data_IF_275789315482
#
_entry.id   IF_275789315482
#
_cell.length_a   1.000
_cell.length_b   1.000
_cell.length_c   1.000
_cell.angle_alpha   90.00
_cell.angle_beta   90.00
_cell.angle_gamma   90.00
#
_symmetry.space_group_name_H-M   'P 1'
#
loop_
_entity.id
_entity.type
_entity.pdbx_description
1 polymer ?
#
# COMPACT_ATOMS: atom_id res chain seq x y z
N UNK A 1 55.41 -9.38 -14.77
CA UNK A 1 54.05 -9.92 -14.21
C UNK A 1 54.14 -9.67 -12.77
N UNK A 2 52.84 -10.16 -12.13
CA UNK A 2 52.51 -9.04 -10.71
C UNK A 2 52.88 -9.62 -9.94
N UNK A 3 52.97 -8.39 -9.07
CA UNK A 3 53.36 -8.33 -7.26
C UNK A 3 51.40 -9.30 -6.89
N UNK A 4 52.21 -10.17 -6.11
CA UNK A 4 50.63 -10.20 -5.35
C UNK A 4 51.09 -9.87 -4.09
N UNK A 5 49.91 -8.66 -3.53
CA UNK A 5 49.27 -8.54 -2.47
C UNK A 5 48.73 -8.84 -1.54
N UNK A 6 49.43 -9.40 -0.86
CA UNK A 6 48.51 -9.91 0.61
C UNK A 6 47.89 -8.92 1.80
N UNK A 7 46.88 -8.59 0.98
CA UNK A 7 46.12 -8.15 2.29
C UNK A 7 45.19 -8.62 3.19
N UNK A 8 45.35 -7.68 4.41
CA UNK A 8 44.99 -8.01 5.48
C UNK A 8 43.55 -7.84 6.23
N UNK A 9 43.81 -8.80 7.07
CA UNK A 9 42.28 -9.42 7.33
C UNK A 9 41.57 -7.81 8.96
N UNK A 10 41.52 -6.54 8.39
CA UNK A 10 40.80 -5.65 9.23
C UNK A 10 39.63 -6.66 10.27
N UNK A 11 39.65 -6.73 11.47
CA UNK A 11 38.67 -7.24 12.06
C UNK A 11 38.85 -6.00 13.12
N UNK A 12 37.67 -5.16 12.90
CA UNK A 12 37.06 -4.34 14.16
C UNK A 12 36.54 -4.15 14.94
N UNK A 13 37.62 -5.06 16.16
CA UNK A 13 37.18 -4.62 17.62
C UNK A 13 36.37 -3.58 17.84
N UNK A 14 34.78 -3.76 17.82
CA UNK A 14 33.99 -2.75 18.50
C UNK A 14 33.41 -3.30 19.81
N UNK A 15 34.38 -2.46 20.78
CA UNK A 15 34.16 -2.49 21.99
C UNK A 15 33.33 -1.44 22.44
N UNK A 16 32.21 -1.79 22.85
CA UNK A 16 30.86 -1.41 23.31
C UNK A 16 30.80 -0.48 24.12
N UNK A 17 30.25 0.41 24.53
CA UNK A 17 30.71 1.57 25.74
C UNK A 17 30.27 1.40 26.67
N UNK A 18 30.29 1.12 28.22
CA UNK A 18 30.29 0.52 29.01
C UNK A 18 29.31 0.27 29.77
N UNK A 19 28.23 1.47 29.51
CA UNK A 19 26.50 1.68 29.89
C UNK A 19 25.52 0.84 28.65
N UNK A 20 26.47 -0.19 27.40
CA UNK A 20 25.54 -0.72 26.83
C UNK A 20 25.93 -2.42 27.07
N UNK A 21 26.98 -2.61 27.78
CA UNK A 21 27.35 -4.01 28.53
C UNK A 21 26.46 -3.73 29.69
N UNK A 22 25.92 -2.85 30.42
CA UNK A 22 25.05 -2.89 31.54
C UNK A 22 24.17 -2.96 31.15
N UNK A 23 23.17 -2.18 30.45
CA UNK A 23 21.74 -2.48 30.09
C UNK A 23 21.57 -4.16 29.76
N UNK A 24 22.76 -4.72 28.81
CA UNK A 24 22.53 -6.10 28.52
C UNK A 24 22.17 -7.24 29.49
N UNK A 25 22.97 -6.58 30.99
CA UNK A 25 23.28 -7.85 32.10
C UNK A 25 22.50 -7.36 33.16
N UNK A 26 21.74 -6.84 33.00
CA UNK A 26 20.42 -6.32 34.28
C UNK A 26 19.99 -7.57 34.50
N UNK A 27 19.86 -8.02 35.70
CA UNK A 27 18.68 -9.03 36.23
C UNK A 27 17.52 -8.58 36.27
N UNK A 28 16.58 -9.01 35.61
CA UNK A 28 14.86 -8.78 35.69
C UNK A 28 14.64 -8.94 37.29
N UNK A 29 13.50 -7.21 37.65
CA UNK A 29 13.34 -7.34 39.17
C UNK A 29 12.34 -8.30 39.36
N UNK A 30 12.69 -9.15 40.67
CA UNK A 30 11.82 -10.28 41.17
C UNK A 30 10.75 -9.63 41.95
N UNK A 31 9.27 -10.72 42.07
CA UNK A 31 8.58 -10.14 42.60
C UNK A 31 8.17 -9.66 43.90
N UNK A 32 8.21 -8.90 44.53
CA UNK A 32 8.27 -8.10 45.72
C UNK A 32 7.13 -7.02 45.85
N UNK A 33 6.05 -7.88 46.44
CA UNK A 33 5.15 -6.50 46.59
C UNK A 33 5.08 -5.13 47.93
N UNK A 34 5.23 -3.92 47.90
CA UNK A 34 5.30 -3.43 49.25
C UNK A 34 3.66 -3.19 49.00
N UNK A 35 3.18 -2.67 50.51
CA UNK A 35 2.00 -2.43 51.03
C UNK A 35 1.76 -0.87 50.99
N UNK A 36 0.21 -1.16 50.09
CA UNK A 36 -0.67 -0.26 49.67
C UNK A 36 -0.63 1.24 50.76
N UNK A 37 -1.06 2.45 50.11
CA UNK A 37 -1.54 3.30 50.75
C UNK A 37 -2.75 3.47 50.42
N UNK A 38 -4.16 3.76 51.52
CA UNK A 38 -5.64 3.80 52.05
C UNK A 38 -5.64 5.20 50.29
N UNK A 39 -6.74 4.36 49.64
CA UNK A 39 -7.36 5.15 47.93
C UNK A 39 -8.27 6.59 48.66
N UNK A 40 -8.03 7.31 47.71
CA UNK A 40 -9.39 8.56 47.37
C UNK A 40 -10.22 7.30 46.42
N UNK A 41 -11.59 7.82 46.50
CA UNK A 41 -12.75 7.55 45.47
C UNK A 41 -12.63 8.38 44.12
N UNK A 42 -12.98 6.73 43.15
CA UNK A 42 -14.06 7.72 42.21
C UNK A 42 -13.06 8.02 40.88
N UNK A 43 -12.30 7.82 40.44
CA UNK A 43 -12.04 7.98 38.78
C UNK A 43 -11.50 6.32 38.04
N UNK A 44 -12.74 5.73 37.36
CA UNK A 44 -12.51 4.85 36.44
C UNK A 44 -10.83 5.73 35.51
N UNK A 45 -9.87 4.96 35.50
CA UNK A 45 -8.87 4.90 34.65
C UNK A 45 -9.65 4.30 33.44
N UNK A 46 -9.79 4.38 31.97
CA UNK A 46 -10.05 3.75 30.58
C UNK A 46 -8.62 2.95 30.45
N UNK A 47 -9.52 1.43 30.98
CA UNK A 47 -8.17 0.60 30.79
C UNK A 47 -7.85 0.76 29.49
N UNK A 48 -6.40 0.89 29.70
CA UNK A 48 -5.73 1.18 27.95
C UNK A 48 -5.87 -0.20 26.76
N UNK A 49 -6.07 0.52 25.62
CA UNK A 49 -6.40 -0.37 24.70
C UNK A 49 -5.04 -0.42 24.10
N UNK A 50 -4.15 -1.60 24.62
CA UNK A 50 -3.17 -2.04 24.23
C UNK A 50 -3.50 -2.21 22.84
N UNK A 51 -2.99 -1.17 21.65
CA UNK A 51 -2.75 -1.56 21.00
C UNK A 51 -3.19 -2.10 19.33
N UNK A 52 -4.65 -1.83 18.88
CA UNK A 52 -4.50 -2.32 17.81
C UNK A 52 -3.78 -1.64 16.43
N UNK A 53 -2.95 -2.23 16.00
CA UNK A 53 -1.32 -1.74 14.98
C UNK A 53 -2.36 -0.42 14.68
N UNK A 54 -1.58 0.40 14.35
CA UNK A 54 -1.94 1.75 13.95
C UNK A 54 -2.42 1.27 12.32
N UNK A 55 -3.81 1.88 11.98
CA UNK A 55 -3.95 1.62 10.15
C UNK A 55 -2.72 2.25 9.58
N UNK A 56 -1.84 1.37 8.61
CA UNK A 56 -1.08 1.87 8.25
C UNK A 56 -1.65 2.82 6.52
N UNK A 57 -2.36 2.94 6.24
CA UNK A 57 -2.94 3.24 5.24
C UNK A 57 -4.15 4.11 5.64
N UNK A 58 -4.76 4.84 6.69
CA UNK A 58 -5.01 5.93 7.43
C UNK A 58 -6.54 5.69 7.09
N UNK A 59 -6.87 4.59 7.42
CA UNK A 59 -8.71 4.10 8.02
C UNK A 59 -9.33 4.18 6.10
N UNK A 60 -8.13 3.39 5.40
CA UNK A 60 -9.33 3.46 3.81
C UNK A 60 -10.66 3.52 3.61
N UNK A 61 -11.72 2.88 4.62
CA UNK A 61 -12.74 2.49 4.42
C UNK A 61 -13.12 3.87 5.18
N UNK A 62 -13.00 4.86 5.49
CA UNK A 62 -13.57 5.86 6.07
C UNK A 62 -13.68 7.24 5.44
N UNK A 63 -12.66 6.98 4.39
CA UNK A 63 -12.27 8.23 3.32
C UNK A 63 -13.59 8.87 2.67
N UNK A 64 -13.96 10.01 2.46
CA UNK A 64 -14.80 10.52 2.28
C UNK A 64 -15.63 9.74 0.58
N UNK A 65 -16.74 9.95 -0.20
CA UNK A 65 -16.86 10.18 -1.37
C UNK A 65 -16.34 11.16 -1.85
N UNK A 66 -16.30 11.19 -3.58
CA UNK A 66 -16.21 12.23 -4.22
C UNK A 66 -16.42 12.64 -5.44
N UNK A 67 -16.89 13.73 -5.61
CA UNK A 67 -17.57 14.07 -6.80
C UNK A 67 -16.51 13.96 -7.81
N UNK A 68 -16.74 13.09 -9.24
CA UNK A 68 -15.91 12.78 -10.48
C UNK A 68 -16.74 13.67 -11.57
N UNK A 69 -16.10 14.14 -12.20
CA UNK A 69 -16.83 14.48 -14.03
C UNK A 69 -17.87 13.66 -14.26
N UNK A 70 -17.59 12.28 -14.29
CA UNK A 70 -18.17 10.13 -14.23
C UNK A 70 -19.53 9.89 -12.98
N UNK A 71 -19.52 10.92 -12.18
CA UNK A 71 -20.66 10.65 -10.58
C UNK A 71 -19.43 10.75 -9.55
N UNK A 72 -20.65 10.48 -8.52
CA UNK A 72 -20.14 10.48 -7.20
C UNK A 72 -19.29 9.01 -7.22
N UNK A 73 -18.04 8.87 -6.52
CA UNK A 73 -17.26 7.56 -6.37
C UNK A 73 -16.64 7.73 -4.79
N UNK A 74 -16.06 6.45 -4.80
CA UNK A 74 -16.31 5.99 -3.28
C UNK A 74 -15.42 4.94 -3.33
N UNK A 75 -13.91 4.63 -2.33
CA UNK A 75 -13.59 3.53 -2.14
C UNK A 75 -14.28 2.94 -0.76
N UNK A 76 -14.41 1.24 -0.93
CA UNK A 76 -15.28 0.74 -0.20
C UNK A 76 -13.60 -0.90 -0.04
N UNK A 77 -13.84 -1.16 1.29
CA UNK A 77 -12.50 -2.75 1.30
C UNK A 77 -13.57 -3.25 1.05
N UNK A 78 -13.27 -4.46 0.85
CA UNK A 78 -13.70 -5.69 -0.19
C UNK A 78 -13.76 -6.35 1.20
N UNK A 79 -15.13 -6.95 0.78
CA UNK A 79 -15.43 -8.42 2.02
C UNK A 79 -15.52 -9.82 1.12
N UNK A 80 -14.37 -10.59 1.47
CA UNK A 80 -14.97 -11.44 0.57
C UNK A 80 -16.05 -12.36 0.63
N UNK A 81 -16.96 -12.61 1.14
CA UNK A 81 -18.17 -12.92 1.80
C UNK A 81 -19.27 -12.74 0.70
N UNK A 82 -19.13 -11.46 0.33
CA UNK A 82 -20.10 -10.31 -0.33
C UNK A 82 -19.34 -10.29 -1.72
N UNK A 83 -18.34 -10.35 -2.22
CA UNK A 83 -17.37 -9.65 -3.27
C UNK A 83 -16.65 -10.50 -4.12
N UNK A 84 -16.09 -11.16 -3.57
CA UNK A 84 -15.00 -12.33 -3.56
C UNK A 84 -15.99 -13.26 -5.18
N UNK A 85 -16.91 -13.27 -5.58
CA UNK A 85 -17.64 -14.02 -6.73
C UNK A 85 -17.40 -12.53 -8.06
N UNK A 86 -17.38 -11.58 -7.85
CA UNK A 86 -17.49 -10.36 -8.33
C UNK A 86 -16.29 -10.23 -8.48
N UNK A 87 -15.03 -9.91 -7.99
CA UNK A 87 -13.31 -9.52 -8.34
C UNK A 87 -13.01 -11.02 -9.19
N UNK A 88 -13.42 -12.36 -8.48
CA UNK A 88 -13.02 -13.55 -9.21
C UNK A 88 -13.26 -13.05 -10.58
N UNK A 89 -14.60 -13.13 -11.04
CA UNK A 89 -15.20 -12.43 -12.52
C UNK A 89 -14.17 -11.83 -12.99
N UNK A 90 -13.90 -10.39 -12.75
CA UNK A 90 -12.69 -9.12 -13.21
C UNK A 90 -11.61 -10.06 -13.21
N UNK A 91 -10.94 -10.63 -12.69
CA UNK A 91 -9.65 -11.42 -13.17
C UNK A 91 -9.83 -12.29 -13.77
N UNK A 92 -11.02 -13.53 -13.98
CA UNK A 92 -10.83 -14.10 -15.22
C UNK A 92 -11.14 -13.06 -16.51
N UNK A 93 -11.37 -11.88 -16.65
CA UNK A 93 -11.32 -11.33 -18.24
C UNK A 93 -10.05 -11.51 -18.65
N UNK A 94 -9.72 -11.53 -19.84
CA UNK A 94 -9.04 -12.06 -20.71
C UNK A 94 -8.00 -10.64 -20.17
N UNK A 95 -8.36 -9.23 -20.35
CA UNK A 95 -7.89 -8.21 -20.81
C UNK A 95 -7.18 -7.63 -19.14
N UNK A 96 -7.75 -8.19 -18.18
CA UNK A 96 -7.26 -7.97 -17.19
C UNK A 96 -6.40 -9.32 -16.75
N UNK A 97 -6.91 -10.31 -17.22
CA UNK A 97 -5.94 -11.47 -16.46
C UNK A 97 -4.88 -11.22 -17.05
N UNK A 98 -4.59 -11.10 -18.39
CA UNK A 98 -3.03 -10.47 -19.27
C UNK A 98 -2.40 -10.27 -18.17
N UNK A 99 -2.59 -9.11 -17.14
CA UNK A 99 -1.58 -8.00 -16.65
C UNK A 99 -1.78 -8.59 -14.77
N UNK A 100 -2.90 -9.45 -14.50
CA UNK A 100 -3.14 -9.22 -12.96
C UNK A 100 -2.29 -10.57 -12.47
N UNK A 101 -2.49 -11.77 -13.31
CA UNK A 101 -2.28 -13.14 -13.80
C UNK A 101 -3.16 -13.74 -12.38
N UNK A 102 -4.48 -13.59 -11.65
CA UNK A 102 -4.85 -13.97 -11.02
C UNK A 102 -6.00 -14.59 -11.53
N UNK A 103 -6.00 -14.95 -12.63
CA UNK A 103 -6.95 -15.53 -13.66
C UNK A 103 -7.05 -17.35 -13.20
N UNK A 104 -8.39 -18.02 -13.05
CA UNK A 104 -8.17 -19.42 -12.76
C UNK A 104 -9.18 -19.57 -11.09
N UNK A 105 -10.17 -20.24 -11.21
CA UNK A 105 -10.37 -20.73 -9.61
C UNK A 105 -10.47 -20.01 -8.72
N UNK A 106 -11.76 -19.61 -8.15
CA UNK A 106 -12.31 -18.75 -7.13
C UNK A 106 -11.22 -18.82 -6.14
N UNK A 107 -10.41 -19.51 -5.77
CA UNK A 107 -9.82 -19.92 -4.73
C UNK A 107 -8.65 -19.26 -4.82
N UNK A 108 -8.40 -19.06 -6.28
CA UNK A 108 -6.72 -17.73 -6.21
C UNK A 108 -7.12 -16.85 -6.40
N UNK A 109 -8.24 -15.88 -6.45
CA UNK A 109 -8.95 -14.58 -5.74
C UNK A 109 -8.66 -14.34 -4.48
N UNK A 110 -9.25 -15.81 -3.85
CA UNK A 110 -9.53 -15.41 -2.74
C UNK A 110 -8.48 -15.86 -1.44
N UNK A 111 -7.28 -16.46 -2.43
CA UNK A 111 -6.67 -16.58 -1.70
C UNK A 111 -5.60 -15.14 -1.83
N UNK A 112 -5.31 -14.66 -2.83
CA UNK A 112 -5.20 -13.03 -3.26
C UNK A 112 -5.61 -11.98 -1.89
N UNK A 113 -6.77 -12.43 -1.87
CA UNK A 113 -7.82 -11.03 -1.07
C UNK A 113 -7.28 -11.82 0.52
N UNK A 114 -7.12 -12.70 0.77
CA UNK A 114 -6.87 -13.43 2.06
C UNK A 114 -5.66 -13.02 2.77
N UNK A 115 -4.49 -13.00 1.92
CA UNK A 115 -3.54 -12.61 2.16
C UNK A 115 -2.96 -11.02 2.17
N UNK A 116 -3.72 -9.80 2.00
CA UNK A 116 -3.92 -8.62 1.93
C UNK A 116 -4.93 -8.57 3.07
N UNK A 117 -6.14 -8.96 3.97
CA UNK A 117 -6.51 -8.92 4.56
C UNK A 117 -6.51 -9.11 5.97
N UNK A 118 -5.32 -10.26 5.89
CA UNK A 118 -5.03 -11.39 7.16
C UNK A 118 -3.63 -10.74 7.22
N UNK A 119 -3.01 -9.42 6.33
CA UNK A 119 -1.33 -9.21 6.54
C UNK A 119 -0.74 -8.14 7.72
N UNK A 120 0.10 -8.14 7.66
CA UNK A 120 0.78 -6.77 8.14
C UNK A 120 -0.25 -5.52 8.31
N UNK A 121 -1.55 -5.31 7.16
CA UNK A 121 -2.44 -4.04 6.97
C UNK A 121 -1.49 -3.43 6.47
N UNK A 122 -0.04 -3.16 5.46
CA UNK A 122 0.43 -2.21 4.18
C UNK A 122 -0.53 -2.67 3.25
N UNK A 123 -1.06 -3.36 2.69
CA UNK A 123 -2.38 -2.93 1.58
C UNK A 123 -3.81 -3.55 2.02
N UNK A 124 -4.50 -2.90 1.38
CA UNK A 124 -6.31 -2.71 1.46
C UNK A 124 -6.65 -3.14 0.08
N UNK A 125 -7.43 -4.13 -0.07
CA UNK A 125 -8.12 -4.20 -1.31
C UNK A 125 -9.59 -3.41 -1.38
N UNK A 126 -9.88 -3.06 -2.21
CA UNK A 126 -10.95 -1.92 -1.99
C UNK A 126 -11.69 -2.06 -3.53
N UNK A 127 -13.38 -1.75 -3.81
CA UNK A 127 -13.79 -1.82 -4.29
C UNK A 127 -13.93 -0.36 -4.83
N UNK A 128 -14.22 -0.22 -6.19
CA UNK A 128 -14.16 1.45 -6.32
C UNK A 128 -16.18 1.39 -7.03
N UNK A 129 -16.54 2.40 -6.29
CA UNK A 129 -18.17 2.33 -6.19
C UNK A 129 -18.38 3.80 -6.75
N UNK A 130 -19.00 3.30 -8.29
CA UNK A 130 -19.45 4.59 -8.91
C UNK A 130 -20.72 4.63 -8.90
N UNK A 131 -21.32 5.93 -8.76
CA UNK A 131 -22.96 5.98 -8.84
C UNK A 131 -23.53 4.94 -8.05
N UNK A 132 -23.12 4.14 -7.19
CA UNK A 132 -23.64 3.31 -6.43
C UNK A 132 -23.47 1.54 -6.83
N UNK A 133 -22.52 1.58 -8.08
CA UNK A 133 -22.43 0.62 -8.58
C UNK A 133 -20.78 0.37 -8.72
N UNK A 134 -20.48 -0.96 -7.76
CA UNK A 134 -19.06 -1.79 -7.79
C UNK A 134 -18.74 -1.89 -8.96
N UNK A 135 -17.58 -1.09 -10.01
CA UNK A 135 -17.01 -1.12 -11.08
C UNK A 135 -15.59 -1.75 -11.04
N UNK A 136 -14.66 -1.45 -10.37
CA UNK A 136 -12.97 -1.37 -10.44
C UNK A 136 -12.91 -2.06 -8.90
N UNK A 137 -11.92 -2.69 -9.15
CA UNK A 137 -10.85 -2.97 -7.76
C UNK A 137 -9.32 -2.31 -7.97
N UNK A 138 -9.70 -2.04 -6.58
CA UNK A 138 -8.31 -1.33 -6.46
C UNK A 138 -7.51 -2.14 -4.94
N UNK A 139 -6.05 -1.64 -5.03
CA UNK A 139 -5.33 -2.36 -3.65
C UNK A 139 -4.66 -0.80 -3.71
N UNK A 140 -4.71 0.01 -2.10
CA UNK A 140 -4.05 1.01 -2.07
C UNK A 140 -3.18 0.39 -0.70
N UNK A 141 -1.66 0.55 -1.01
CA UNK A 141 -0.62 -0.39 -0.16
C UNK A 141 0.47 0.35 0.07
N UNK A 142 1.09 0.38 0.95
CA UNK A 142 2.56 1.13 1.53
C UNK A 142 3.54 1.00 0.61
N UNK A 143 3.85 1.67 -0.38
CA UNK A 143 4.77 1.28 -1.27
C UNK A 143 6.40 0.82 -0.80
N UNK A 144 6.21 2.02 0.42
CA UNK A 144 7.78 1.72 1.01
C UNK A 144 8.23 0.70 1.79
N UNK A 145 6.73 -0.08 2.01
CA UNK A 145 7.02 -1.30 2.78
C UNK A 145 6.89 -2.43 1.74
N UNK A 146 6.66 -1.94 0.41
CA UNK A 146 6.34 -3.54 -0.93
C UNK A 146 7.70 -3.63 -1.55
N UNK A 147 7.78 -5.12 -1.98
CA UNK A 147 9.21 -4.88 -2.75
C UNK A 147 9.70 -3.95 -3.81
N UNK A 148 8.41 -3.60 -4.59
CA UNK A 148 8.85 -2.25 -5.24
C UNK A 148 10.24 -1.32 -4.43
N UNK A 149 9.89 -0.63 -3.28
CA UNK A 149 10.74 -0.31 -2.57
C UNK A 149 12.08 -0.04 -3.19
N UNK A 150 12.77 -1.46 -3.42
CA UNK A 150 13.79 -2.02 -3.65
C UNK A 150 14.57 -1.12 -5.15
N UNK A 151 13.24 -1.13 -5.97
CA UNK A 151 13.69 -0.95 -7.67
C UNK A 151 13.49 0.93 -7.66
N UNK A 152 13.53 1.60 -6.62
CA UNK A 152 13.66 3.33 -6.96
C UNK A 152 13.77 3.46 -5.45
N UNK A 153 14.25 4.89 -5.31
CA UNK A 153 14.50 5.83 -4.03
C UNK A 153 13.12 6.16 -3.42
N UNK A 154 12.36 5.05 -2.73
CA UNK A 154 11.24 5.34 -1.93
C UNK A 154 11.29 6.38 -0.53
N UNK A 155 10.17 6.97 -0.74
CA UNK A 155 10.24 7.83 0.43
C UNK A 155 9.36 7.18 1.89
N UNK A 156 9.83 7.22 2.97
CA UNK A 156 8.45 7.08 3.80
C UNK A 156 7.40 7.82 3.37
N UNK A 157 6.30 6.75 3.42
CA UNK A 157 4.83 6.82 3.37
C UNK A 157 4.38 6.99 2.07
N UNK A 158 5.37 6.62 0.85
CA UNK A 158 4.58 6.17 -0.41
C UNK A 158 3.69 5.77 -0.52
N UNK A 159 3.09 5.79 -0.92
CA UNK A 159 1.64 4.94 -1.26
C UNK A 159 1.41 4.57 -2.59
N UNK A 160 1.41 3.20 -2.70
CA UNK A 160 1.11 2.81 -4.57
C UNK A 160 -0.58 2.57 -4.47
N UNK A 161 -0.61 2.25 -5.69
CA UNK A 161 -1.96 1.63 -6.08
C UNK A 161 -2.14 0.87 -7.38
N UNK A 162 -2.80 -0.28 -7.17
CA UNK A 162 -3.30 -1.10 -8.26
C UNK A 162 -4.66 -1.23 -8.72
N UNK A 163 -5.28 -1.18 -9.60
CA UNK A 163 -6.48 -1.24 -10.14
C UNK A 163 -6.53 -1.97 -11.41
N UNK A 164 -7.75 -2.32 -11.50
CA UNK A 164 -8.51 -2.56 -12.90
C UNK A 164 -9.89 -2.34 -12.95
N UNK A 165 -10.60 -2.02 -14.31
CA UNK A 165 -12.09 -1.59 -14.35
C UNK A 165 -12.76 -2.84 -14.76
N UNK A 166 -13.41 -3.30 -14.20
CA UNK A 166 -14.65 -4.65 -14.04
C UNK A 166 -15.24 -4.91 -15.27
N UNK A 167 -16.00 -3.85 -16.02
CA UNK A 167 -16.75 -3.67 -17.17
C UNK A 167 -16.06 -3.83 -18.41
N UNK A 168 -15.94 -4.25 -19.47
CA UNK A 168 -15.32 -3.93 -20.98
C UNK A 168 -15.59 -2.89 -21.01
N UNK A 169 -16.81 -2.23 -21.43
CA UNK A 169 -17.58 -0.98 -21.45
C UNK A 169 -17.03 0.10 -20.86
N UNK A 170 -16.68 0.16 -20.21
CA UNK A 170 -16.10 0.99 -19.16
C UNK A 170 -14.65 1.39 -19.31
N UNK A 171 -13.82 0.61 -20.20
CA UNK A 171 -12.35 0.69 -20.47
C UNK A 171 -11.52 1.64 -21.54
N UNK A 172 -13.01 2.18 -22.67
CA UNK A 172 -12.28 2.66 -23.42
C UNK A 172 -12.51 4.35 -23.06
N UNK A 173 -12.96 4.82 -22.32
CA UNK A 173 -13.91 5.90 -22.42
C UNK A 173 -13.35 7.14 -21.35
N UNK A 174 -11.78 6.83 -21.12
CA UNK A 174 -11.30 8.17 -19.94
C UNK A 174 -10.98 7.38 -18.93
N UNK A 175 -12.24 6.51 -18.34
CA UNK A 175 -12.89 6.30 -17.05
C UNK A 175 -11.58 6.14 -16.05
N UNK A 176 -10.40 5.16 -16.87
CA UNK A 176 -9.83 4.87 -15.69
C UNK A 176 -9.08 5.76 -15.55
N UNK A 177 -8.81 6.77 -16.42
CA UNK A 177 -7.94 8.13 -16.06
C UNK A 177 -8.48 9.04 -14.64
N UNK A 178 -9.90 9.07 -14.85
CA UNK A 178 -11.11 9.86 -14.27
C UNK A 178 -10.99 8.78 -12.62
N UNK A 179 -11.12 8.37 -12.59
CA UNK A 179 -10.81 7.23 -11.43
C UNK A 179 -9.30 7.29 -11.01
N UNK A 180 -7.91 7.31 -11.92
CA UNK A 180 -7.10 7.44 -11.30
C UNK A 180 -6.28 8.76 -10.37
N UNK A 181 -7.00 9.93 -11.41
CA UNK A 181 -6.91 10.79 -10.89
C UNK A 181 -7.67 11.23 -9.67
N UNK A 182 -9.17 10.63 -9.40
CA UNK A 182 -9.63 10.69 -8.09
C UNK A 182 -9.18 10.02 -6.95
N UNK A 183 -8.73 8.85 -6.84
CA UNK A 183 -8.08 7.96 -5.87
C UNK A 183 -7.03 8.31 -5.29
N UNK A 184 -6.07 8.94 -6.35
CA UNK A 184 -4.71 9.28 -6.03
C UNK A 184 -5.08 10.46 -5.24
N UNK A 185 -5.89 11.29 -5.41
CA UNK A 185 -6.56 12.72 -4.88
C UNK A 185 -6.89 11.91 -3.37
N UNK A 186 -7.60 11.27 -3.43
CA UNK A 186 -8.56 11.02 -2.14
C UNK A 186 -7.24 10.44 -1.20
N UNK A 187 -5.83 9.50 -1.71
CA UNK A 187 -4.92 9.06 -0.91
C UNK A 187 -3.82 10.68 -0.70
N UNK A 188 -4.05 11.30 -1.53
CA UNK A 188 -2.98 12.55 -0.94
C UNK A 188 -3.86 13.14 0.27
N UNK A 189 -5.01 13.81 0.15
CA UNK A 189 -5.92 14.63 1.22
C UNK A 189 -6.33 13.45 2.05
N UNK A 190 -6.29 12.26 2.19
CA UNK A 190 -6.39 11.82 3.37
C UNK A 190 -5.34 11.09 4.20
N UNK A 191 -4.42 11.22 3.74
CA UNK A 191 -2.89 10.46 3.98
C UNK A 191 -1.50 11.72 4.26
N UNK A 192 -1.82 12.81 5.04
CA UNK A 192 -1.01 14.01 4.72
C UNK A 192 0.67 13.61 4.81
N UNK A 193 1.18 12.51 5.61
CA UNK A 193 2.23 11.97 5.21
C UNK A 193 3.14 11.23 4.02
N UNK A 194 1.86 11.14 3.34
CA UNK A 194 2.71 10.62 2.09
C UNK A 194 3.00 11.60 0.95
N UNK A 195 3.72 11.60 0.79
CA UNK A 195 4.35 13.02 -0.14
C UNK A 195 3.82 12.95 -1.36
N UNK A 196 3.73 11.43 -2.38
CA UNK A 196 3.38 11.22 -3.77
C UNK A 196 2.57 9.82 -3.67
N UNK A 197 1.88 9.66 -4.38
CA UNK A 197 1.28 8.34 -4.95
C UNK A 197 2.42 7.80 -6.31
N UNK A 198 2.28 5.97 -6.07
CA UNK A 198 2.98 5.65 -7.17
C UNK A 198 2.58 4.68 -7.47
N UNK A 199 2.45 3.99 -9.04
CA UNK A 199 2.44 2.67 -9.36
C UNK A 199 3.54 2.72 -10.36
N UNK A 200 3.16 1.07 -10.83
CA UNK A 200 4.39 0.30 -11.82
C UNK A 200 3.41 -0.58 -12.66
N UNK A 201 2.70 0.28 -13.60
CA UNK A 201 1.95 -0.73 -14.82
C UNK A 201 3.22 -1.07 -15.69
N UNK A 202 3.16 -2.67 -16.16
CA UNK A 202 3.61 -3.11 -17.56
C UNK A 202 3.72 -2.16 -18.81
N UNK A 203 4.97 -1.74 -19.35
CA UNK A 203 5.12 -0.77 -20.17
C UNK A 203 4.30 -1.20 -21.13
N UNK A 204 4.21 -2.79 -21.21
CA UNK A 204 3.13 -3.51 -22.79
C UNK A 204 1.95 -3.07 -22.65
N UNK A 205 1.47 -2.63 -20.99
CA UNK A 205 -0.21 -2.12 -20.84
C UNK A 205 0.12 -0.52 -21.13
N UNK A 206 -0.14 -0.44 -22.16
CA UNK A 206 0.02 1.28 -23.03
C UNK A 206 -1.58 1.57 -22.54
N UNK A 207 -2.32 1.00 -22.38
CA UNK A 207 -3.60 1.67 -21.93
C UNK A 207 -3.75 2.06 -20.57
N UNK A 208 -3.62 1.35 -19.59
CA UNK A 208 -2.81 2.13 -18.21
C UNK A 208 -2.16 2.62 -18.38
N UNK A 209 -0.67 2.75 -19.03
CA UNK A 209 0.06 3.63 -18.87
C UNK A 209 0.06 5.51 -19.58
N UNK A 210 -1.04 4.73 -20.44
CA UNK A 210 -1.82 6.17 -21.06
C UNK A 210 -2.51 7.18 -19.84
N UNK A 211 -3.45 6.04 -19.14
CA UNK A 211 -4.34 6.21 -18.39
C UNK A 211 -4.05 6.71 -16.85
N UNK A 212 -2.32 6.39 -16.45
CA UNK A 212 -1.74 7.28 -15.52
C UNK A 212 -1.22 8.53 -16.17
N UNK A 213 -0.85 8.77 -16.96
CA UNK A 213 -0.58 9.52 -17.31
C UNK A 213 -1.42 10.55 -17.48
N UNK A 214 -2.64 10.28 -18.31
CA UNK A 214 -4.07 11.39 -18.10
C UNK A 214 -4.30 11.82 -16.84
N UNK A 215 -4.04 10.78 -15.84
CA UNK A 215 -4.40 11.00 -14.64
C UNK A 215 -3.68 11.98 -13.63
N UNK A 216 -2.41 13.07 -14.33
CA UNK A 216 -1.35 13.42 -14.09
C UNK A 216 -0.54 12.93 -13.21
N UNK A 217 -0.16 11.85 -13.42
CA UNK A 217 1.39 11.24 -13.37
C UNK A 217 2.13 11.43 -14.40
N UNK A 218 3.81 11.27 -13.63
CA UNK A 218 4.77 11.58 -14.67
C UNK A 218 5.41 9.93 -14.60
N UNK A 219 5.80 9.51 -16.33
CA UNK A 219 6.69 8.85 -15.92
C UNK A 219 8.13 8.78 -15.06
N UNK A 220 8.95 8.43 -14.02
CA UNK A 220 9.84 8.59 -13.28
C UNK A 220 10.91 7.56 -14.02
N UNK A 221 10.30 6.45 -14.15
CA UNK A 221 11.62 5.76 -14.47
C UNK A 221 11.08 4.62 -15.56
N UNK A 222 11.94 3.41 -15.79
CA UNK A 222 11.47 2.21 -16.28
C UNK A 222 12.14 0.80 -15.47
N UNK A 223 11.17 0.42 -14.82
CA UNK A 223 12.15 -0.36 -13.85
C UNK A 223 11.86 -2.39 -14.40
N UNK A 224 12.70 -2.90 -13.79
CA UNK A 224 12.72 -4.17 -13.89
C UNK A 224 12.55 -5.08 -12.52
N UNK A 225 10.90 -5.59 -12.58
CA UNK A 225 10.45 -6.00 -11.74
C UNK A 225 10.94 -7.80 -12.05
N UNK A 226 10.66 -8.74 -10.86
CA UNK A 226 11.01 -10.28 -11.26
C UNK A 226 9.85 -10.85 -12.27
N UNK A 227 8.77 -10.26 -12.76
CA UNK A 227 7.92 -10.87 -13.85
C UNK A 227 7.15 -9.61 -14.67
N UNK A 228 8.44 -8.36 -14.69
CA UNK A 228 7.55 -7.82 -15.49
C UNK A 228 8.44 -6.11 -15.62
N UNK A 229 8.24 -5.69 -16.60
CA UNK A 229 8.96 -4.25 -16.83
C UNK A 229 8.05 -3.22 -17.02
N UNK A 230 8.08 -2.47 -15.68
CA UNK A 230 7.33 -1.55 -15.60
C UNK A 230 7.61 -0.13 -15.73
N UNK A 231 6.92 0.99 -16.17
CA UNK A 231 6.81 2.06 -15.76
C UNK A 231 6.58 2.65 -14.89
N UNK A 232 7.78 3.20 -13.97
CA UNK A 232 7.28 3.38 -12.29
C UNK A 232 6.44 5.18 -12.86
N UNK A 233 5.74 5.05 -12.76
CA UNK A 233 4.60 6.27 -12.35
C UNK A 233 4.58 6.93 -10.89
N UNK A 234 4.53 8.28 -11.19
CA UNK A 234 4.78 9.16 -9.85
C UNK A 234 3.78 10.09 -10.02
N UNK A 235 2.87 10.19 -8.74
CA UNK A 235 1.89 11.47 -8.66
C UNK A 235 2.31 12.58 -7.63
N UNK A 236 2.99 13.71 -7.37
CA UNK A 236 3.96 14.28 -6.54
C UNK A 236 2.69 15.01 -6.31
N UNK A 237 2.87 15.06 -4.57
CA UNK A 237 1.17 16.45 -3.79
C UNK A 237 2.20 17.46 -4.05
N UNK A 238 3.46 18.15 -4.16
CA UNK A 238 3.75 19.49 -4.49
C UNK A 238 3.43 19.89 -5.88
N UNK A 239 3.20 19.09 -6.73
CA UNK A 239 2.91 19.05 -8.49
C UNK A 239 1.31 19.04 -9.00
N UNK A 240 0.63 18.64 -7.57
CA UNK A 240 -0.92 18.03 -8.40
C UNK A 240 -2.18 18.78 -8.50
N UNK A 241 -1.23 20.29 -8.61
CA UNK A 241 -2.05 21.13 -9.62
C UNK A 241 -1.83 21.99 -10.54
N UNK A 242 -0.79 21.62 -10.81
CA UNK A 242 0.39 22.16 -11.62
C UNK A 242 0.26 20.91 -13.30
N UNK A 243 -0.31 19.52 -13.14
CA UNK A 243 -1.03 18.74 -13.79
C UNK A 243 -2.09 18.51 -14.16
#
# INVERSE_FOLDING_TARGET
MSPADSGTEDTLDLKLPPEVIALLTAPPPGPGSPPGPPGPSGASVPTGQWGRPADLLDHVGDWPAVETPVGPFRLVPVRPERDLALVSGWMNDPAVAEFWKLAGPRSVTEDHLRIQLTGDGRSVPCLGVLGGAPMSYWEIYRADLDPIARHYAALPQDTGVHLLIGGVTDRARGLGSELLRAVSALVLDNRPACARVVAEPDLRNVPSVSAFLSAGFRLSAEIDLPDKRAALMVRDRALRHLL
#
